data_IF_007439251298
#
_entry.id   IF_007439251298
#
_cell.length_a   1.000
_cell.length_b   1.000
_cell.length_c   1.000
_cell.angle_alpha   90.00
_cell.angle_beta   90.00
_cell.angle_gamma   90.00
#
_symmetry.space_group_name_H-M   'P 1'
#
loop_
_entity.id
_entity.type
_entity.pdbx_description
1 polymer ?
#
# COMPACT_ATOMS: atom_id res chain seq x y z
N UNK A 1 -1.83 -14.51 -17.57
CA UNK A 1 -1.81 -15.68 -16.55
C UNK A 1 -2.39 -16.28 -15.80
N UNK A 2 -2.72 -17.92 -15.79
CA UNK A 2 -3.75 -18.43 -15.31
C UNK A 2 -4.29 -18.05 -14.15
N UNK A 3 -5.34 -17.57 -13.57
CA UNK A 3 -5.71 -17.51 -12.52
C UNK A 3 -6.29 -18.73 -11.41
N UNK A 4 -5.71 -18.58 -10.58
CA UNK A 4 -5.94 -19.79 -9.44
C UNK A 4 -7.33 -19.74 -9.19
N UNK A 5 -8.57 -20.92 -9.11
CA UNK A 5 -9.82 -20.74 -8.74
C UNK A 5 -9.96 -20.63 -7.16
N UNK A 6 -11.03 -19.84 -6.78
CA UNK A 6 -11.12 -19.15 -5.24
C UNK A 6 -9.54 -19.13 -4.36
N UNK A 7 -8.62 -19.33 -4.93
CA UNK A 7 -7.53 -18.87 -4.04
C UNK A 7 -6.32 -18.02 -4.75
N UNK A 8 -6.37 -17.07 -5.26
CA UNK A 8 -5.50 -16.19 -6.46
C UNK A 8 -5.25 -15.21 -5.67
N UNK A 9 -4.33 -14.33 -6.43
CA UNK A 9 -3.80 -13.19 -6.12
C UNK A 9 -5.01 -12.10 -6.55
N UNK A 10 -4.79 -11.35 -5.91
CA UNK A 10 -5.74 -10.18 -6.71
C UNK A 10 -5.06 -9.01 -7.09
N UNK A 11 -4.28 -8.35 -6.39
CA UNK A 11 -2.95 -7.60 -6.67
C UNK A 11 -1.78 -7.98 -6.25
N UNK A 12 -0.53 -7.39 -7.66
CA UNK A 12 0.48 -7.86 -7.60
C UNK A 12 1.13 -6.31 -7.49
N UNK A 13 1.73 -5.84 -6.39
CA UNK A 13 2.44 -3.98 -6.65
C UNK A 13 1.48 -3.40 -6.52
N UNK A 14 0.28 -3.30 -6.05
CA UNK A 14 -1.44 -2.90 -6.42
C UNK A 14 -1.65 -2.57 -7.63
N UNK A 15 -2.11 -3.49 -8.28
CA UNK A 15 -2.60 -3.72 -9.96
C UNK A 15 -2.61 -5.26 -9.98
N UNK A 16 -3.63 -5.45 -10.44
CA UNK A 16 -4.44 -6.53 -10.95
C UNK A 16 -3.07 -7.77 -11.58
N UNK A 17 -2.56 -9.14 -11.83
CA UNK A 17 -1.73 -9.66 -11.75
C UNK A 17 -1.35 -10.09 -13.22
N UNK A 18 -2.63 -9.82 -14.39
CA UNK A 18 -2.78 -9.63 -15.80
C UNK A 18 -2.89 -8.10 -16.41
N UNK A 19 -3.33 -7.32 -15.28
CA UNK A 19 -2.34 -5.85 -16.19
C UNK A 19 -0.86 -5.85 -16.87
N UNK A 20 -0.94 -5.56 -18.15
CA UNK A 20 -0.02 -5.65 -18.92
C UNK A 20 0.43 -3.90 -19.19
N UNK A 21 0.06 -3.22 -18.69
CA UNK A 21 0.41 -1.75 -18.68
C UNK A 21 1.92 -1.46 -18.35
N UNK A 22 2.44 -0.82 -19.40
CA UNK A 22 3.81 -0.10 -18.83
C UNK A 22 4.14 0.27 -17.44
N UNK A 23 3.40 1.38 -16.96
CA UNK A 23 3.13 1.62 -15.53
C UNK A 23 2.82 0.90 -14.42
N UNK A 24 2.06 -0.56 -14.64
CA UNK A 24 2.54 -1.41 -13.64
C UNK A 24 3.90 -2.21 -13.75
N UNK A 25 4.16 -2.73 -15.21
CA UNK A 25 5.75 -3.18 -15.08
C UNK A 25 6.78 -2.47 -14.51
N UNK A 26 7.02 -1.55 -14.60
CA UNK A 26 7.83 -0.60 -14.15
C UNK A 26 8.03 -0.79 -12.68
N UNK A 27 6.34 -0.91 -11.93
CA UNK A 27 6.72 -0.99 -10.52
C UNK A 27 7.36 -2.37 -9.99
N UNK A 28 6.85 -3.22 -11.08
CA UNK A 28 6.92 -4.51 -10.58
C UNK A 28 8.75 -4.60 -10.87
N UNK A 29 9.21 -4.86 -11.97
CA UNK A 29 10.37 -4.31 -12.08
C UNK A 29 11.33 -3.69 -10.92
N UNK A 30 10.81 -2.57 -10.76
CA UNK A 30 11.32 -1.85 -9.22
C UNK A 30 11.46 -2.63 -8.02
N UNK A 31 10.39 -3.20 -7.91
CA UNK A 31 9.81 -3.60 -6.31
C UNK A 31 9.62 -2.29 -5.41
N UNK A 32 8.98 -1.57 -6.21
CA UNK A 32 8.57 -0.18 -5.50
C UNK A 32 6.73 -0.48 -5.05
N UNK A 33 6.41 -0.07 -3.90
CA UNK A 33 4.68 -0.12 -3.69
C UNK A 33 4.50 1.33 -3.94
N UNK A 34 2.83 1.64 -4.93
CA UNK A 34 2.55 1.90 -5.96
C UNK A 34 1.77 3.27 -4.52
N UNK A 35 1.50 2.62 -3.65
CA UNK A 35 0.51 3.46 -2.46
C UNK A 35 1.41 4.50 -1.33
N UNK A 36 2.72 4.17 -1.32
CA UNK A 36 3.91 4.87 -0.79
C UNK A 36 4.84 5.16 -1.34
N UNK A 37 5.56 5.09 -2.45
CA UNK A 37 6.36 4.60 -3.32
C UNK A 37 8.15 4.60 -2.81
N UNK A 38 7.80 3.80 -1.87
CA UNK A 38 8.93 3.28 -1.26
C UNK A 38 8.68 1.42 -1.34
N UNK A 39 10.27 1.13 -1.91
CA UNK A 39 10.34 -0.53 -1.53
C UNK A 39 9.06 -1.75 -0.85
N UNK A 40 8.90 -2.32 -1.73
CA UNK A 40 7.80 -3.34 -0.55
C UNK A 40 8.90 -4.50 0.23
N UNK A 41 8.42 -4.35 1.15
CA UNK A 41 8.79 -5.14 2.53
C UNK A 41 8.65 -6.32 2.45
N UNK A 42 7.46 -6.99 1.70
CA UNK A 42 7.11 -8.75 1.43
C UNK A 42 8.40 -9.67 0.44
N UNK A 43 9.27 -9.99 0.94
CA UNK A 43 10.29 -10.75 0.53
C UNK A 43 10.15 -11.93 0.91
N UNK A 44 11.15 -13.11 0.33
CA UNK A 44 11.27 -14.38 0.72
C UNK A 44 12.31 -14.16 1.98
N UNK A 45 12.73 -15.42 2.69
CA UNK A 45 13.37 -15.70 3.82
C UNK A 45 14.68 -14.85 3.33
N UNK A 46 15.45 -15.29 2.83
CA UNK A 46 16.58 -14.91 1.71
C UNK A 46 16.67 -13.87 1.54
N UNK A 47 15.53 -13.23 1.20
CA UNK A 47 15.57 -11.56 0.09
C UNK A 47 15.93 -11.56 -0.96
N UNK A 48 16.05 -12.70 -1.73
CA UNK A 48 16.39 -13.30 -3.08
C UNK A 48 15.46 -12.67 -3.92
N UNK A 49 14.21 -12.83 -3.29
CA UNK A 49 12.68 -12.17 -4.21
C UNK A 49 11.95 -11.49 -3.28
N UNK A 50 11.48 -10.40 -4.35
CA UNK A 50 10.27 -9.52 -3.58
C UNK A 50 9.08 -10.08 -4.21
N UNK A 51 7.82 -10.44 -3.50
CA UNK A 51 6.63 -10.94 -3.55
C UNK A 51 5.79 -9.82 -4.49
N UNK A 52 5.82 -8.59 -3.73
CA UNK A 52 4.97 -7.63 -3.96
C UNK A 52 3.43 -7.90 -3.86
N UNK A 53 3.01 -8.49 -3.47
CA UNK A 53 1.29 -9.40 -3.02
C UNK A 53 0.56 -8.39 -1.69
N UNK A 54 -0.31 -7.79 -2.61
CA UNK A 54 -0.99 -6.60 -1.77
C UNK A 54 -2.73 -7.62 -1.30
N UNK A 55 -3.12 -7.84 -2.07
CA UNK A 55 -4.74 -9.03 -1.35
C UNK A 55 -4.14 -10.03 -2.15
N UNK A 56 -5.28 -10.83 -1.82
CA UNK A 56 -5.78 -12.59 -2.18
C UNK A 56 -7.13 -12.62 -2.43
N UNK A 57 -7.45 -13.66 -3.08
CA UNK A 57 -8.64 -14.01 -2.32
C UNK A 57 -8.82 -15.54 -1.50
N UNK A 58 -9.77 -15.29 -0.31
CA UNK A 58 -9.58 -16.12 0.63
C UNK A 58 -11.00 -16.39 0.79
N UNK A 59 -11.74 -17.57 0.86
CA UNK A 59 -12.74 -18.12 0.60
C UNK A 59 -14.02 -17.09 -0.28
N UNK A 60 -13.23 -17.13 -1.25
CA UNK A 60 -14.46 -16.19 -2.19
C UNK A 60 -14.58 -14.88 -1.97
N UNK A 61 -13.68 -14.38 -1.40
CA UNK A 61 -13.20 -12.85 -0.84
C UNK A 61 -11.93 -12.02 -1.42
N UNK A 62 -11.80 -10.67 -2.00
CA UNK A 62 -10.76 -10.16 -1.59
C UNK A 62 -10.48 -9.42 -0.38
N UNK A 63 -8.89 -10.37 0.07
CA UNK A 63 -8.72 -9.91 1.22
C UNK A 63 -7.14 -8.92 1.24
N UNK A 64 -7.28 -7.93 1.56
CA UNK A 64 -5.75 -6.91 1.80
C UNK A 64 -4.75 -7.80 3.03
N UNK A 65 -3.86 -7.97 2.13
CA UNK A 65 -3.38 -8.59 3.22
C UNK A 65 -1.87 -7.63 3.57
N UNK A 66 -1.62 -6.78 3.21
CA UNK A 66 -0.73 -5.57 2.89
C UNK A 66 -0.58 -4.68 3.66
N UNK A 67 -0.07 -4.31 4.81
CA UNK A 67 -0.54 -2.84 5.80
C UNK A 67 -0.12 -1.48 4.86
N UNK A 68 0.48 -1.63 4.05
CA UNK A 68 1.02 -0.67 3.24
C UNK A 68 -0.15 -0.63 2.02
N UNK A 69 -0.82 -1.25 1.84
CA UNK A 69 -2.20 -0.85 1.01
C UNK A 69 -3.51 -0.62 1.41
N UNK A 70 -3.35 -0.50 3.28
CA UNK A 70 -3.96 0.52 3.75
C UNK A 70 -4.17 1.71 3.94
N UNK A 71 -2.86 2.41 3.25
CA UNK A 71 -2.21 3.65 2.81
C UNK A 71 -2.16 4.51 2.01
N UNK A 72 -3.14 3.70 0.81
CA UNK A 72 -3.59 4.21 -0.50
C UNK A 72 -4.34 5.42 -0.48
N UNK A 73 -4.71 5.79 -1.24
CA UNK A 73 -5.48 7.32 -1.47
C UNK A 73 -5.43 8.34 -0.42
N UNK A 74 -3.80 8.48 -0.05
CA UNK A 74 -3.32 9.58 0.96
C UNK A 74 -3.62 8.66 2.10
N UNK A 75 -3.67 7.62 2.63
CA UNK A 75 -4.18 7.26 4.10
C UNK A 75 -5.43 7.51 4.62
N UNK A 76 -6.42 7.22 3.38
CA UNK A 76 -8.30 7.66 3.36
C UNK A 76 -8.21 6.54 4.52
N UNK A 77 -8.25 5.17 4.35
CA UNK A 77 -8.81 4.14 5.51
C UNK A 77 -8.36 4.66 6.96
N UNK A 78 -7.19 5.39 7.47
CA UNK A 78 -6.88 5.85 8.36
C UNK A 78 -7.45 7.24 8.75
N UNK A 79 -7.52 7.88 7.98
CA UNK A 79 -8.42 9.25 7.98
C UNK A 79 -9.75 8.77 8.31
N UNK A 80 -10.85 8.19 7.56
CA UNK A 80 -11.91 7.39 7.71
C UNK A 80 -12.23 7.47 9.40
N UNK A 81 -11.25 5.95 9.74
CA UNK A 81 -11.27 5.29 11.14
C UNK A 81 -10.89 6.67 12.19
N UNK A 82 -9.98 7.37 12.05
CA UNK A 82 -9.70 8.98 12.84
C UNK A 82 -10.95 9.74 12.98
N UNK A 83 -11.85 9.71 11.80
CA UNK A 83 -12.96 10.62 12.25
C UNK A 83 -13.74 10.27 12.83
N UNK A 84 -14.30 8.93 12.26
CA UNK A 84 -15.19 8.00 12.99
C UNK A 84 -14.89 7.92 14.78
N UNK A 85 -13.98 7.56 14.84
CA UNK A 85 -13.65 7.50 16.12
C UNK A 85 -13.37 8.62 17.54
N UNK A 86 -12.75 9.63 16.55
CA UNK A 86 -12.34 11.10 17.10
C UNK A 86 -13.38 12.42 16.56
N UNK A 87 -13.67 12.29 15.37
CA UNK A 87 -14.29 12.72 15.29
C UNK A 87 -13.55 13.83 13.86
N UNK A 88 -13.93 14.94 13.64
CA UNK A 88 -13.21 15.78 13.19
C UNK A 88 -11.69 15.89 12.78
N UNK A 89 -10.55 15.81 13.25
CA UNK A 89 -9.41 15.98 13.74
C UNK A 89 -8.17 15.81 12.74
N UNK A 90 -7.79 16.66 12.54
CA UNK A 90 -6.58 16.53 11.58
C UNK A 90 -5.67 15.57 11.77
N UNK A 91 -5.41 14.23 10.64
CA UNK A 91 -4.65 13.29 11.13
C UNK A 91 -2.94 13.33 10.22
N UNK A 92 -2.25 14.11 10.68
CA UNK A 92 -0.87 14.11 10.55
C UNK A 92 0.29 12.81 10.59
N UNK A 93 1.03 12.50 9.73
CA UNK A 93 2.31 11.55 9.51
C UNK A 93 3.30 12.41 10.22
N UNK A 94 3.87 11.53 11.04
CA UNK A 94 5.47 11.82 12.41
C UNK A 94 5.98 12.95 10.86
N UNK A 95 6.61 12.84 10.09
CA UNK A 95 7.15 13.64 9.14
C UNK A 95 6.13 14.93 9.03
N UNK A 96 5.30 15.13 8.50
CA UNK A 96 4.30 16.48 8.58
C UNK A 96 4.39 16.99 9.47
N UNK A 97 4.40 16.50 10.76
CA UNK A 97 4.48 17.16 12.35
C UNK A 97 5.74 18.24 12.62
N UNK A 98 6.98 17.48 12.17
CA UNK A 98 8.36 18.30 12.05
C UNK A 98 8.36 19.33 11.18
N UNK A 99 7.44 19.58 10.36
CA UNK A 99 7.14 20.48 9.20
C UNK A 99 6.86 21.85 9.71
N UNK A 100 5.70 21.20 10.60
CA UNK A 100 4.87 22.31 12.09
C UNK A 100 5.53 23.26 12.57
N UNK A 101 6.84 22.56 13.35
CA UNK A 101 8.00 22.37 14.27
C UNK A 101 8.22 23.77 13.85
N UNK A 102 9.10 23.68 12.00
CA UNK A 102 9.94 24.32 12.00
C UNK A 102 9.38 26.03 11.45
N UNK A 103 8.02 25.49 11.17
CA UNK A 103 7.16 26.87 10.78
C UNK A 103 6.73 27.82 11.74
N UNK A 104 7.07 27.25 13.50
CA UNK A 104 6.90 27.84 14.47
C UNK A 104 8.05 28.58 15.01
N UNK A 105 9.30 27.99 14.43
CA UNK A 105 10.46 28.72 14.62
C UNK A 105 11.41 29.78 13.51
N UNK A 106 9.98 29.71 12.48
CA UNK A 106 10.86 31.60 11.74
C UNK A 106 10.04 32.72 12.80
N UNK A 107 10.74 33.75 12.75
CA UNK A 107 10.09 35.27 13.14
C UNK A 107 9.22 35.26 12.19
#
# INVERSE_FOLDING_TARGET
>A
MPRAKKQDLCEVFGFAPDDLKPKCRNYWERGVCPFIGTKCTKYNHDKSIVYGVCSVISSGEEIIICPKRLYAESYKTLRDVSSDAFGYLPLYLVNEVKGLELVKETP
#
